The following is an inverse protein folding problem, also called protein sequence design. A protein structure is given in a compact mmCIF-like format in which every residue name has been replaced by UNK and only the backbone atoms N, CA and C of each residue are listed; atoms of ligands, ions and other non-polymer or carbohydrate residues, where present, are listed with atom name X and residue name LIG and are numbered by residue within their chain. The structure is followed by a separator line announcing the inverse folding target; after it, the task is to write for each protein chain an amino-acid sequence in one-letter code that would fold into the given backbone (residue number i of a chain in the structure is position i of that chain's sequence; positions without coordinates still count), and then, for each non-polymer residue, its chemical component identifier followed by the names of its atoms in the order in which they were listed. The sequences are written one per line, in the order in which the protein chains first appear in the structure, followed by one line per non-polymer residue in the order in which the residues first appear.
data_IF_520665404989
#
_entry.id   IF_520665404989
#
_cell.length_a   1.000
_cell.length_b   1.000
_cell.length_c   1.000
_cell.angle_alpha   90.00
_cell.angle_beta   90.00
_cell.angle_gamma   90.00
#
_symmetry.space_group_name_H-M   'P 1'
#
loop_
_entity.id
_entity.type
_entity.pdbx_description
1 polymer ?
#
# COMPACT_ATOMS: atom_id res chain seq x y z
N UNK A 1 -6.13 -15.44 4.21
CA UNK A 1 -4.83 -14.69 3.77
C UNK A 1 -4.55 -13.20 3.44
N UNK A 2 -3.50 -12.60 3.81
CA UNK A 2 -3.14 -11.30 4.03
C UNK A 2 -2.29 -11.04 3.06
N UNK A 3 -2.83 -10.51 1.57
CA UNK A 3 -1.17 -9.53 0.63
C UNK A 3 -1.77 -8.86 0.84
N UNK A 4 -0.46 -7.73 1.41
CA UNK A 4 -0.38 -6.15 1.44
C UNK A 4 1.29 -5.90 0.14
N UNK A 5 0.71 -5.07 -0.50
CA UNK A 5 1.51 -4.88 -1.70
C UNK A 5 1.40 -6.29 -2.80
N UNK A 6 0.46 -6.83 -3.04
CA UNK A 6 0.05 -7.81 -4.30
C UNK A 6 1.13 -7.65 -5.40
N UNK A 7 1.31 -6.47 -5.80
CA UNK A 7 1.99 -6.26 -7.06
C UNK A 7 0.75 -7.04 -8.50
N UNK A 8 1.78 -7.96 -8.83
CA UNK A 8 1.11 -8.39 -9.95
C UNK A 8 -0.20 -9.98 -9.48
N UNK A 9 -0.09 -9.97 -7.89
CA UNK A 9 -1.09 -10.85 -7.35
C UNK A 9 -1.03 -12.41 -7.77
N UNK A 10 0.43 -12.97 -7.94
CA UNK A 10 0.79 -14.12 -7.94
C UNK A 10 0.39 -15.02 -6.81
N UNK A 11 0.77 -14.40 -5.94
CA UNK A 11 1.07 -15.50 -4.33
C UNK A 11 -0.28 -14.94 -3.95
N UNK A 12 -1.02 -13.70 -4.08
CA UNK A 12 -2.93 -14.37 -4.38
C UNK A 12 -3.31 -15.02 -4.69
N UNK A 13 -3.43 -15.26 -5.72
CA UNK A 13 -3.81 -16.08 -6.78
C UNK A 13 -3.68 -18.02 -6.57
N UNK A 14 -2.21 -17.96 -6.04
CA UNK A 14 -1.70 -19.44 -5.38
C UNK A 14 -2.51 -19.51 -4.32
N UNK A 15 -2.85 -18.86 -3.19
CA UNK A 15 -3.27 -18.79 -2.46
C UNK A 15 -5.23 -19.10 -2.30
N UNK A 16 -5.67 -18.03 -3.17
CA UNK A 16 -7.19 -17.98 -3.20
C UNK A 16 -8.03 -19.26 -4.30
N UNK A 17 -6.70 -19.64 -5.56
CA UNK A 17 -7.01 -20.73 -6.56
C UNK A 17 -6.60 -22.04 -5.89
N UNK A 18 -5.20 -22.22 -6.15
CA UNK A 18 -4.73 -23.65 -5.53
C UNK A 18 -4.82 -24.09 -4.39
N UNK A 19 -4.74 -23.43 -3.67
CA UNK A 19 -5.06 -23.66 -1.88
C UNK A 19 -6.86 -22.94 -1.64
N UNK A 20 -7.46 -22.96 -2.33
CA UNK A 20 -8.58 -22.06 -2.36
C UNK A 20 -9.02 -22.08 -0.90
N UNK A 21 -7.99 -20.91 -0.27
CA UNK A 21 -7.77 -20.36 0.80
C UNK A 21 -8.67 -18.69 0.77
N UNK A 22 -9.24 -18.25 1.74
CA UNK A 22 -9.94 -16.77 1.72
C UNK A 22 -8.89 -15.76 1.45
N UNK A 23 -8.50 -14.87 0.49
CA UNK A 23 -7.74 -14.40 0.11
C UNK A 23 -7.77 -12.77 0.17
N UNK A 24 -7.53 -11.84 1.08
CA UNK A 24 -7.61 -10.40 1.22
C UNK A 24 -6.43 -10.13 0.88
N UNK A 25 -6.76 -8.77 -0.31
CA UNK A 25 -5.76 -8.56 -1.29
C UNK A 25 -5.84 -6.82 -1.13
N UNK A 26 -4.53 -6.03 -0.67
CA UNK A 26 -4.45 -4.99 -0.62
C UNK A 26 -3.30 -4.31 -1.65
N UNK A 27 -3.70 -3.69 -2.44
CA UNK A 27 -2.31 -2.92 -3.29
C UNK A 27 -2.91 -1.74 -2.80
N UNK A 28 -1.78 -0.85 -3.35
CA UNK A 28 -1.76 0.74 -3.67
C UNK A 28 -2.11 1.01 -5.46
N UNK A 29 -1.52 0.49 -6.20
CA UNK A 29 -1.13 1.00 -7.63
C UNK A 29 -2.54 0.50 -8.62
N UNK A 30 -3.30 1.57 -8.82
CA UNK A 30 -4.25 0.78 -9.69
C UNK A 30 -4.30 0.06 -11.10
N UNK A 31 -3.30 0.01 -11.42
CA UNK A 31 -2.96 -1.21 -12.94
C UNK A 31 -2.87 -2.30 -12.01
N UNK A 32 -2.18 -2.55 -11.00
CA UNK A 32 -2.00 -3.92 -9.91
C UNK A 32 -3.37 -4.24 -9.83
N UNK A 33 -4.20 -3.65 -9.11
CA UNK A 33 -5.81 -4.02 -8.59
C UNK A 33 -6.35 -4.59 -9.96
N UNK A 34 -6.36 -3.70 -11.12
CA UNK A 34 -7.14 -3.94 -12.29
C UNK A 34 -6.63 -5.44 -12.94
N UNK A 35 -5.08 -5.60 -12.82
CA UNK A 35 -4.53 -6.71 -13.39
C UNK A 35 -5.01 -8.07 -12.58
N UNK A 36 -5.39 -7.85 -11.18
CA UNK A 36 -5.69 -8.91 -10.00
C UNK A 36 -7.07 -9.20 -10.45
N UNK A 37 -7.98 -7.80 -10.40
CA UNK A 37 -9.32 -8.13 -10.76
C UNK A 37 -9.75 -9.42 -11.66
N UNK A 38 -8.50 -8.92 -12.87
CA UNK A 38 -8.73 -9.67 -14.38
C UNK A 38 -8.60 -11.10 -13.81
N UNK A 39 -7.07 -11.31 -13.17
CA UNK A 39 -6.87 -12.42 -12.53
C UNK A 39 -7.84 -13.54 -12.10
N UNK A 40 -8.52 -13.26 -10.96
CA UNK A 40 -9.93 -13.48 -10.09
C UNK A 40 -11.39 -13.50 -10.80
N UNK A 41 -11.18 -13.27 -12.02
CA UNK A 41 -12.21 -13.03 -12.81
C UNK A 41 -11.75 -14.72 -13.55
N UNK A 42 -11.09 -14.92 -13.94
CA UNK A 42 -9.98 -15.92 -15.01
C UNK A 42 -10.06 -16.82 -14.41
N UNK A 43 -9.81 -17.13 -13.31
CA UNK A 43 -9.87 -18.75 -12.15
C UNK A 43 -11.25 -18.56 -11.42
N UNK A 44 -12.23 -17.84 -11.97
CA UNK A 44 -13.54 -17.81 -10.76
C UNK A 44 -13.29 -18.13 -9.33
N UNK A 45 -12.54 -17.21 -8.76
CA UNK A 45 -12.23 -17.14 -7.25
C UNK A 45 -12.86 -16.14 -6.57
N UNK A 46 -13.96 -15.28 -7.46
CA UNK A 46 -14.72 -14.17 -6.74
C UNK A 46 -14.62 -14.70 -5.56
N UNK A 47 -15.50 -15.61 -5.07
CA UNK A 47 -16.18 -15.95 -3.80
C UNK A 47 -14.90 -16.19 -2.54
N UNK A 48 -13.79 -15.81 -2.87
CA UNK A 48 -12.65 -16.32 -2.15
C UNK A 48 -11.79 -14.82 -2.06
N UNK A 49 -11.98 -14.11 -2.80
CA UNK A 49 -11.16 -12.83 -2.55
C UNK A 49 -11.84 -11.04 -2.54
N UNK A 50 -11.26 -11.11 -1.63
CA UNK A 50 -11.47 -8.88 -1.35
C UNK A 50 -10.41 -8.63 -1.64
N UNK A 51 -10.49 -7.87 -2.74
CA UNK A 51 -9.79 -6.91 -3.35
C UNK A 51 -9.95 -5.54 -2.54
N UNK A 52 -9.37 -4.87 -2.07
CA UNK A 52 -8.70 -3.33 -1.18
C UNK A 52 -7.94 -2.05 -2.31
N UNK A 53 -8.24 -1.64 -2.96
CA UNK A 53 -7.67 -0.22 -3.60
C UNK A 53 -6.97 0.81 -2.52
N UNK A 54 -6.49 0.15 -1.65
CA UNK A 54 -5.97 1.47 -0.86
C UNK A 54 -4.46 1.16 -0.50
N UNK A 55 -3.98 2.65 -0.56
CA UNK A 55 -2.53 2.55 0.11
C UNK A 55 -2.81 2.52 1.48
N UNK A 56 -1.28 2.51 1.94
CA UNK A 56 -1.28 2.68 3.85
C UNK A 56 -1.31 4.44 4.22
N UNK A 57 -1.48 5.35 3.41
CA UNK A 57 -1.30 6.61 3.21
C UNK A 57 -2.44 7.49 3.06
N UNK A 58 -3.09 8.36 3.34
CA UNK A 58 -3.89 9.20 3.42
C UNK A 58 -3.68 10.05 2.10
N UNK A 59 -2.24 10.70 1.47
CA UNK A 59 -1.62 11.54 0.50
C UNK A 59 -0.26 10.49 -0.35
N UNK A 60 -0.62 10.82 -1.25
CA UNK A 60 0.77 10.76 -1.67
C UNK A 60 2.04 11.83 -1.41
N UNK A 61 2.97 11.34 -1.40
CA UNK A 61 4.34 12.07 -0.94
C UNK A 61 4.70 12.44 0.31
N UNK A 62 4.06 11.80 1.11
CA UNK A 62 4.63 12.14 2.50
C UNK A 62 5.16 10.61 3.35
N UNK A 63 5.88 11.16 4.36
CA UNK A 63 6.71 10.64 4.91
C UNK A 63 6.05 9.63 6.21
N UNK A 64 5.66 8.35 6.39
CA UNK A 64 5.47 8.06 7.79
C UNK A 64 6.78 7.87 8.51
N UNK A 65 5.88 8.23 9.56
CA UNK A 65 7.60 8.13 10.85
C UNK A 65 6.68 7.04 12.24
N UNK A 66 7.19 6.35 12.19
CA UNK A 66 6.74 5.43 13.32
C UNK A 66 7.63 5.93 14.63
N UNK A 67 6.68 7.00 15.54
CA UNK A 67 6.97 7.13 16.82
C UNK A 67 7.17 6.10 17.47
N UNK A 68 8.66 6.65 18.04
CA UNK A 68 9.43 5.82 19.35
C UNK A 68 8.64 5.64 20.85
N UNK A 69 8.06 6.49 20.67
CA UNK A 69 7.40 6.81 22.40
C UNK A 69 5.98 6.46 21.86
N UNK A 70 5.29 6.25 21.39
CA UNK A 70 4.18 5.65 21.10
C UNK A 70 3.78 4.35 20.05
N UNK A 71 3.76 3.11 20.24
CA UNK A 71 4.10 2.36 19.25
C UNK A 71 2.34 2.28 18.58
N UNK A 72 1.50 2.40 18.43
CA UNK A 72 -0.06 2.59 18.15
C UNK A 72 -0.01 3.48 17.67
N UNK A 73 0.73 4.72 17.45
CA UNK A 73 -0.06 5.60 16.68
C UNK A 73 1.03 5.95 15.20
N UNK A 74 0.65 5.51 13.80
CA UNK A 74 1.56 5.94 12.82
C UNK A 74 0.75 7.68 12.12
N UNK A 75 1.73 8.36 12.61
CA UNK A 75 1.44 9.78 12.32
C UNK A 75 2.00 10.16 10.98
N UNK A 76 1.36 10.82 10.58
CA UNK A 76 2.03 11.24 9.10
C UNK A 76 2.35 13.18 9.63
N UNK A 77 3.69 13.39 8.51
CA UNK A 77 4.25 14.34 8.91
C UNK A 77 4.28 14.92 7.46
N UNK A 78 3.98 16.62 7.76
CA UNK A 78 4.06 17.62 6.99
C UNK A 78 5.89 17.82 6.76
N UNK A 79 6.22 17.85 5.86
CA UNK A 79 7.12 18.41 5.00
C UNK A 79 7.22 19.86 5.40
N UNK A 80 7.76 20.28 6.40
CA UNK A 80 7.96 22.34 6.80
C UNK A 80 9.03 22.61 5.77
N UNK A 81 8.87 23.08 4.53
CA UNK A 81 9.58 23.76 3.73
C UNK A 81 10.78 25.03 4.74
N UNK A 82 12.20 24.60 5.02
CA UNK A 82 13.06 25.31 5.54
C UNK A 82 13.58 26.54 4.49
N UNK A 83 12.43 27.46 4.88
CA UNK A 83 13.69 28.61 4.00
C UNK A 83 14.77 28.92 3.94
N UNK A 84 15.90 28.45 3.60
CA UNK A 84 17.35 29.11 4.25
C UNK A 84 17.48 30.25 3.31
N UNK A 85 17.31 30.92 4.65
CA UNK A 85 17.62 32.75 4.44
C UNK A 85 19.35 32.43 4.59
N UNK A 86 19.89 33.02 3.10
CA UNK A 86 20.87 33.19 2.86
C UNK A 86 21.97 34.14 3.72
N UNK A 87 22.32 34.76 4.84
CA UNK A 87 22.83 35.68 5.27
C UNK A 87 24.57 35.40 4.27
N UNK A 88 24.81 36.44 4.37
CA UNK A 88 26.09 36.57 3.31
C UNK A 88 26.92 37.08 4.65
N UNK A 89 27.78 36.91 5.27
CA UNK A 89 28.74 37.38 5.52
C UNK A 89 29.87 38.01 5.14
N UNK A 90 30.24 38.92 4.66
CA UNK A 90 31.25 39.62 4.05
C UNK A 90 32.40 39.70 5.36
N UNK A 91 33.68 39.47 5.65
CA UNK A 91 34.80 39.18 6.20
C UNK A 91 35.65 40.76 5.84
#
# INVERSE_FOLDING_TARGET
MIDIGANIGGYSMFTAGALGRFTLIIDCYLPNIENIARAVQIQRVQNRVVLVHNALYSKSGEYITLSKSTPSEIQLRETTQQNITSEFVVQ
#
